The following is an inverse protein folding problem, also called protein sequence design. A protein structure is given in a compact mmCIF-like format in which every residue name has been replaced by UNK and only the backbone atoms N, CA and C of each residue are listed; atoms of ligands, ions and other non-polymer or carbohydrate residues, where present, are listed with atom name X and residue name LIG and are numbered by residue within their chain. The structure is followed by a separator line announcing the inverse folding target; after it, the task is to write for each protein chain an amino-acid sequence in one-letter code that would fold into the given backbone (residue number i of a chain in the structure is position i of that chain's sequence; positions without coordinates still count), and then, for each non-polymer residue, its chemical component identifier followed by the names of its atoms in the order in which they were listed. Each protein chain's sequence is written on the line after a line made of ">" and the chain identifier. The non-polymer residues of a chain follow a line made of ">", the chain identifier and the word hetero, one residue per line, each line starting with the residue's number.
data_IF_915233605459
#
_entry.id   IF_915233605459
#
_cell.length_a   1.000
_cell.length_b   1.000
_cell.length_c   1.000
_cell.angle_alpha   90.00
_cell.angle_beta   90.00
_cell.angle_gamma   90.00
#
_symmetry.space_group_name_H-M   'P 1'
#
loop_
_entity.id
_entity.type
_entity.pdbx_description
1 polymer ?
#
# COMPACT_ATOMS: atom_id res chain seq x y z
N UNK A 1 -36.62 18.66 -27.35
CA UNK A 1 -35.29 17.82 -27.15
C UNK A 1 -35.07 17.55 -25.72
N UNK A 2 -35.23 16.80 -24.86
CA UNK A 2 -34.87 16.62 -23.44
C UNK A 2 -34.38 15.41 -23.36
N UNK A 3 -32.93 15.20 -23.54
CA UNK A 3 -32.38 14.09 -23.21
C UNK A 3 -32.12 13.72 -21.54
N UNK A 4 -33.19 12.69 -21.34
CA UNK A 4 -33.50 12.36 -19.99
C UNK A 4 -32.01 11.35 -19.06
N UNK A 5 -31.43 12.19 -18.76
CA UNK A 5 -30.26 11.50 -17.97
C UNK A 5 -30.45 10.40 -16.78
N UNK A 6 -31.33 9.41 -17.35
CA UNK A 6 -31.70 8.15 -16.32
C UNK A 6 -30.22 7.74 -15.30
N UNK A 7 -30.40 7.93 -14.18
CA UNK A 7 -29.54 7.55 -13.36
C UNK A 7 -28.74 5.82 -13.11
N UNK A 8 -27.99 5.80 -14.11
CA UNK A 8 -26.93 4.46 -14.33
C UNK A 8 -26.96 3.78 -12.84
N UNK A 9 -27.77 2.61 -12.73
CA UNK A 9 -28.31 1.93 -11.78
C UNK A 9 -26.56 1.64 -11.34
N UNK A 10 -25.32 1.52 -10.39
CA UNK A 10 -24.72 1.09 -10.01
C UNK A 10 -24.75 -0.27 -9.15
N UNK A 11 -24.49 -1.38 -9.57
CA UNK A 11 -24.20 -2.46 -8.65
C UNK A 11 -23.36 -2.79 -7.55
N UNK A 12 -23.51 -3.18 -6.46
CA UNK A 12 -22.73 -2.69 -5.09
C UNK A 12 -22.32 -4.13 -5.24
N UNK A 13 -21.42 -4.87 -5.46
CA UNK A 13 -20.92 -6.55 -5.05
C UNK A 13 -19.73 -6.74 -4.07
N UNK A 14 -20.22 -7.19 -2.97
CA UNK A 14 -19.09 -7.89 -2.12
C UNK A 14 -19.02 -9.06 -2.17
N UNK A 15 -17.73 -9.45 -1.58
CA UNK A 15 -17.21 -10.95 -1.98
C UNK A 15 -15.73 -10.88 -2.01
N UNK A 16 -15.20 -12.15 -2.50
CA UNK A 16 -13.58 -12.17 -2.86
C UNK A 16 -13.62 -11.04 -3.62
N UNK A 17 -11.74 -10.72 -3.43
CA UNK A 17 -11.48 -9.58 -4.58
C UNK A 17 -10.05 -9.91 -4.62
N UNK A 18 -9.56 -10.13 -5.87
CA UNK A 18 -8.13 -9.49 -6.17
C UNK A 18 -7.48 -8.45 -7.10
N UNK A 19 -7.69 -7.58 -5.84
CA UNK A 19 -7.00 -5.94 -5.61
C UNK A 19 -5.53 -6.08 -5.05
N UNK A 20 -4.90 -5.27 -4.89
CA UNK A 20 -3.65 -4.71 -4.21
C UNK A 20 -4.25 -3.68 -3.54
N UNK A 21 -3.70 -3.59 -2.14
CA UNK A 21 -3.31 -2.74 -0.95
C UNK A 21 -3.26 -1.39 -1.36
N UNK A 22 -3.21 -0.80 -0.55
CA UNK A 22 -3.29 1.06 -1.25
C UNK A 22 -1.22 1.38 -0.61
N UNK A 23 -0.43 0.18 -0.34
CA UNK A 23 0.44 0.07 -0.22
C UNK A 23 1.23 0.16 -1.51
N UNK A 24 0.95 -0.46 -2.41
CA UNK A 24 1.37 -0.44 -3.80
C UNK A 24 1.44 1.19 -4.65
N UNK A 25 0.81 2.07 -4.24
CA UNK A 25 0.13 3.32 -4.40
C UNK A 25 1.88 3.94 -3.81
N UNK A 26 2.53 3.75 -2.71
CA UNK A 26 3.93 4.24 -2.72
C UNK A 26 4.94 4.50 -3.97
N UNK A 27 5.21 2.90 -4.31
CA UNK A 27 5.66 2.58 -5.49
C UNK A 27 5.79 3.86 -6.88
N UNK A 28 4.60 4.79 -6.90
CA UNK A 28 4.87 5.99 -7.60
C UNK A 28 4.83 6.78 -7.07
N UNK A 29 4.06 7.03 -6.04
CA UNK A 29 4.28 8.09 -5.05
C UNK A 29 5.65 8.56 -4.39
N UNK A 30 6.51 7.92 -4.22
CA UNK A 30 8.29 7.78 -3.61
C UNK A 30 8.63 8.37 -4.77
N UNK A 31 8.48 7.89 -6.19
CA UNK A 31 9.21 8.56 -7.72
C UNK A 31 8.31 10.13 -7.87
N UNK A 32 6.70 10.20 -6.80
CA UNK A 32 6.53 11.51 -7.47
C UNK A 32 6.97 12.88 -6.64
N UNK A 33 7.03 12.25 -4.84
CA UNK A 33 7.60 13.40 -4.04
C UNK A 33 8.92 12.67 -3.37
N UNK A 34 9.70 14.20 -4.30
CA UNK A 34 11.45 13.30 -3.95
C UNK A 34 11.94 13.64 -2.68
N UNK A 35 11.12 14.63 -2.07
CA UNK A 35 11.99 15.25 -0.70
C UNK A 35 10.39 14.31 0.89
N UNK A 36 10.28 13.03 0.33
CA UNK A 36 9.31 12.35 1.43
C UNK A 36 9.96 10.98 1.09
N UNK A 37 10.18 10.76 2.41
CA UNK A 37 10.57 9.28 2.51
C UNK A 37 8.87 8.17 2.95
N UNK A 38 8.86 7.18 3.02
CA UNK A 38 7.51 6.24 3.22
C UNK A 38 7.80 5.25 3.74
N UNK A 39 7.93 5.37 5.31
CA UNK A 39 7.90 3.90 6.46
C UNK A 39 7.34 3.89 6.71
N UNK A 40 6.38 2.41 5.98
CA UNK A 40 5.22 1.76 6.82
C UNK A 40 5.78 0.88 7.68
N UNK A 41 5.14 1.01 8.64
CA UNK A 41 4.53 0.24 9.41
C UNK A 41 4.19 -1.25 9.38
N UNK A 42 4.33 -2.55 9.65
CA UNK A 42 3.70 -3.54 9.20
C UNK A 42 4.23 -5.13 9.45
N UNK A 43 3.95 -5.86 8.77
CA UNK A 43 4.49 -7.39 8.48
C UNK A 43 5.35 -7.73 7.57
N UNK A 44 5.82 -8.46 7.53
CA UNK A 44 7.10 -9.23 6.92
C UNK A 44 6.10 -9.31 5.01
N UNK A 45 4.83 -9.65 5.25
CA UNK A 45 3.65 -9.54 4.33
C UNK A 45 3.49 -7.64 3.62
N UNK A 46 3.86 -6.98 3.99
CA UNK A 46 3.98 -5.40 3.62
C UNK A 46 4.95 -5.21 2.61
N UNK A 47 6.24 -5.84 3.63
CA UNK A 47 7.49 -5.86 2.75
C UNK A 47 7.87 -6.66 1.52
N UNK A 48 7.05 -7.73 1.26
CA UNK A 48 7.28 -8.71 0.41
C UNK A 48 6.72 -7.61 -0.62
N UNK A 49 5.28 -7.48 -0.20
CA UNK A 49 4.38 -6.81 -1.33
C UNK A 49 5.11 -5.72 -2.11
N UNK A 50 5.53 -5.02 -1.30
CA UNK A 50 6.52 -3.45 -2.07
C UNK A 50 7.82 -4.11 -2.38
N UNK A 51 8.40 -4.85 -1.93
CA UNK A 51 9.78 -5.11 -3.08
C UNK A 51 8.94 -6.18 -4.40
N UNK A 52 7.73 -6.73 -4.16
CA UNK A 52 7.51 -7.57 -5.74
C UNK A 52 6.67 -6.66 -6.16
N UNK A 53 5.96 -5.41 -5.59
CA UNK A 53 5.42 -4.11 -6.86
C UNK A 53 6.30 -3.01 -7.50
N UNK A 54 7.80 -2.92 -6.38
CA UNK A 54 8.84 -2.15 -6.87
C UNK A 54 9.59 -2.76 -8.18
N UNK A 55 9.92 -4.33 -8.01
CA UNK A 55 10.61 -4.82 -9.37
C UNK A 55 11.76 -4.28 -9.22
N UNK A 56 12.31 -3.70 -10.17
CA UNK A 56 13.75 -3.68 -10.48
C UNK A 56 13.88 -2.19 -9.41
N UNK A 57 13.17 -1.27 -9.28
CA UNK A 57 12.83 0.44 -8.55
C UNK A 57 13.98 -0.39 -7.13
N UNK A 58 14.00 -1.58 -6.59
CA UNK A 58 14.00 -2.11 -5.41
C UNK A 58 15.58 -1.56 -5.52
N UNK A 59 16.49 -1.82 -6.30
CA UNK A 59 17.92 -1.39 -6.13
C UNK A 59 18.31 -0.18 -7.07
N UNK A 60 17.35 0.96 -6.73
CA UNK A 60 17.31 2.47 -6.94
C UNK A 60 17.76 3.66 -5.59
N UNK A 61 18.35 2.53 -4.64
CA UNK A 61 17.92 3.59 -3.52
C UNK A 61 16.43 4.11 -3.00
N UNK A 62 15.49 3.42 -3.02
CA UNK A 62 14.31 3.72 -3.27
C UNK A 62 14.09 4.46 -1.50
N UNK A 63 13.24 5.43 -1.95
CA UNK A 63 12.19 6.44 -0.36
C UNK A 63 11.57 5.79 0.31
N UNK A 64 11.56 4.56 0.85
CA UNK A 64 10.61 3.86 1.45
C UNK A 64 11.28 2.80 1.73
N UNK A 65 10.78 2.34 3.06
CA UNK A 65 10.95 1.06 3.94
C UNK A 65 9.91 0.71 4.70
N UNK A 66 10.19 -0.33 4.91
CA UNK A 66 9.09 -1.40 5.85
C UNK A 66 9.69 -1.63 7.50
N UNK A 67 9.42 -1.05 8.43
CA UNK A 67 9.55 -1.25 9.69
C UNK A 67 8.79 -2.71 9.96
N UNK A 68 9.57 -4.04 10.08
CA UNK A 68 8.30 -5.31 10.27
C UNK A 68 7.95 -5.18 11.56
N UNK A 69 7.11 -5.33 12.35
CA UNK A 69 6.93 -5.58 13.76
C UNK A 69 7.46 -6.99 13.76
N UNK A 70 7.86 -7.42 15.34
CA UNK A 70 8.40 -8.53 15.76
C UNK A 70 7.01 -8.62 16.94
N UNK A 71 7.28 -9.84 17.51
CA UNK A 71 6.25 -10.42 18.55
C UNK A 71 5.71 -9.70 19.45
N UNK A 72 7.33 -9.59 20.21
CA UNK A 72 7.79 -8.21 21.32
C UNK A 72 6.27 -7.26 20.99
N UNK A 73 6.66 -6.58 20.02
CA UNK A 73 5.43 -5.47 18.89
C UNK A 73 4.09 -5.71 19.55
N UNK A 74 3.93 -6.94 19.85
CA UNK A 74 2.62 -7.32 19.57
C UNK A 74 2.15 -7.72 20.57
N UNK A 75 3.11 -7.57 21.56
CA UNK A 75 3.07 -8.34 23.46
C UNK A 75 2.47 -7.42 24.07
N UNK A 76 2.94 -5.86 23.37
CA UNK A 76 3.26 -4.62 24.27
C UNK A 76 4.06 -4.48 25.47
N UNK A 77 5.16 -5.57 25.36
CA UNK A 77 6.48 -5.71 25.97
C UNK A 77 7.42 -4.38 26.12
N UNK A 78 7.08 -3.43 26.27
CA UNK A 78 8.34 -2.32 26.16
C UNK A 78 9.00 -2.71 27.40
N UNK A 79 10.30 -3.51 27.00
CA UNK A 79 11.54 -3.03 28.15
C UNK A 79 11.53 -1.76 28.05
N UNK A 80 11.32 -1.63 29.43
CA UNK A 80 11.48 -0.22 30.37
C UNK A 80 12.69 -0.30 30.82
#
# INVERSE_FOLDING_TARGET
>A
MTVDQQPRTVLRERGQREVFCGLTGIIWLHRKMQDAFFLVVGSRTCAHLLQSAAGVMIFAEPRFATAIMEERDLAGMLDA
#
